data_IF_481534224918
#
_entry.id   IF_481534224918
#
_cell.length_a   1.000
_cell.length_b   1.000
_cell.length_c   1.000
_cell.angle_alpha   90.00
_cell.angle_beta   90.00
_cell.angle_gamma   90.00
#
_symmetry.space_group_name_H-M   'P 1'
#
loop_
_entity.id
_entity.type
_entity.pdbx_description
1 polymer ?
#
# COMPACT_ATOMS: atom_id res chain seq x y z
N UNK A 1 -16.27 -7.94 -13.98
CA UNK A 1 -14.65 -7.14 -13.38
C UNK A 1 -14.56 -7.50 -11.88
N UNK A 2 -13.19 -8.17 -11.60
CA UNK A 2 -13.09 -8.81 -10.38
C UNK A 2 -12.34 -8.04 -9.59
N UNK A 3 -13.04 -7.59 -8.45
CA UNK A 3 -12.93 -6.71 -7.08
C UNK A 3 -12.67 -7.33 -5.94
N UNK A 4 -11.06 -7.03 -5.53
CA UNK A 4 -10.83 -7.63 -4.19
C UNK A 4 -12.11 -7.45 -2.94
N UNK A 5 -12.33 -8.27 -2.35
CA UNK A 5 -13.12 -7.85 -1.65
C UNK A 5 -13.33 -9.14 -0.09
N UNK A 6 -11.57 -9.27 0.47
CA UNK A 6 -11.46 -9.60 1.59
C UNK A 6 -11.83 -8.57 2.58
N UNK A 7 -12.08 -8.67 3.66
CA UNK A 7 -12.08 -7.77 5.10
C UNK A 7 -10.82 -8.36 5.97
N UNK A 8 -10.73 -7.16 6.56
CA UNK A 8 -9.43 -7.14 7.58
C UNK A 8 -10.10 -7.13 8.94
N UNK A 9 -9.41 -7.50 10.05
CA UNK A 9 -9.21 -6.64 11.29
C UNK A 9 -8.49 -7.44 11.87
N UNK A 10 -7.83 -6.15 12.62
CA UNK A 10 -6.39 -6.39 13.05
C UNK A 10 -6.77 -5.94 14.73
N UNK A 11 -5.99 -7.14 15.78
CA UNK A 11 -6.68 -6.58 17.00
C UNK A 11 -5.27 -7.18 17.91
N UNK A 12 -4.80 -6.12 18.98
CA UNK A 12 -3.76 -6.30 19.72
C UNK A 12 -3.93 -7.22 20.78
N UNK A 13 -2.91 -7.88 21.70
CA UNK A 13 -3.46 -9.16 22.13
C UNK A 13 -2.32 -8.88 23.83
N UNK A 14 -1.52 -7.85 23.74
CA UNK A 14 -0.77 -7.34 24.51
C UNK A 14 0.50 -8.08 24.31
N UNK A 15 1.65 -7.78 25.03
CA UNK A 15 2.71 -8.58 25.58
C UNK A 15 2.93 -9.90 25.83
N UNK A 16 3.61 -10.77 25.26
CA UNK A 16 3.68 -12.22 25.58
C UNK A 16 4.26 -12.70 27.01
N UNK A 17 4.47 -11.77 27.69
CA UNK A 17 4.21 -11.94 29.47
C UNK A 17 3.07 -11.52 30.25
N UNK A 18 2.20 -10.51 29.18
CA UNK A 18 1.31 -9.93 30.26
C UNK A 18 0.37 -9.61 29.09
N UNK A 19 -0.30 -10.83 28.68
CA UNK A 19 -1.57 -10.69 27.49
C UNK A 19 -2.63 -10.06 28.34
N UNK A 20 -3.15 -9.44 27.14
CA UNK A 20 -4.43 -8.82 27.80
C UNK A 20 -5.48 -9.59 27.79
N UNK A 21 -6.84 -9.38 29.20
CA UNK A 21 -7.36 -9.84 29.13
C UNK A 21 -8.51 -9.54 27.81
N UNK A 22 -9.31 -8.67 27.66
CA UNK A 22 -9.38 -8.34 25.91
C UNK A 22 -9.18 -8.22 25.53
N UNK A 23 -8.75 -8.58 24.00
CA UNK A 23 -8.04 -8.04 22.52
C UNK A 23 -8.49 -6.53 22.14
N UNK A 24 -7.79 -5.53 22.00
CA UNK A 24 -7.77 -4.39 21.91
C UNK A 24 -8.20 -4.30 20.29
N UNK A 25 -8.97 -3.78 19.26
CA UNK A 25 -9.06 -3.51 18.29
C UNK A 25 -8.25 -2.41 17.60
N UNK A 26 -7.38 -2.68 16.52
CA UNK A 26 -6.17 -1.34 15.89
C UNK A 26 -7.58 -0.71 15.19
N UNK A 27 -7.54 0.63 15.72
CA UNK A 27 -8.48 1.13 14.33
C UNK A 27 -7.70 2.03 12.93
N UNK A 28 -8.18 1.80 12.28
CA UNK A 28 -7.90 1.80 10.76
C UNK A 28 -8.73 2.20 10.13
N UNK A 29 -8.43 3.18 9.20
CA UNK A 29 -9.18 4.28 8.43
C UNK A 29 -9.13 3.67 6.69
N UNK A 30 -9.87 3.69 5.90
CA UNK A 30 -10.02 3.08 4.53
C UNK A 30 -10.21 4.80 3.95
N UNK A 31 -10.06 5.53 4.72
CA UNK A 31 -9.81 6.81 3.79
C UNK A 31 -8.86 7.72 3.94
N UNK A 32 -8.35 8.09 2.99
CA UNK A 32 -6.72 8.72 2.19
C UNK A 32 -5.91 7.31 1.64
N UNK A 33 -6.37 6.71 1.38
CA UNK A 33 -5.93 5.68 0.41
C UNK A 33 -6.11 5.89 -0.81
N UNK A 34 -6.39 6.63 -1.35
CA UNK A 34 -6.36 6.65 -2.97
C UNK A 34 -6.07 7.90 -2.93
N UNK A 35 -5.25 8.15 -4.44
CA UNK A 35 -4.71 9.85 -4.79
C UNK A 35 -5.91 10.43 -4.89
N UNK A 36 -5.25 11.78 -3.99
CA UNK A 36 -5.82 12.61 -4.29
C UNK A 36 -7.12 13.09 -5.36
N UNK A 37 -6.29 13.35 -6.51
CA UNK A 37 -6.57 13.47 -7.72
C UNK A 37 -7.26 12.46 -8.08
N UNK A 38 -7.46 10.97 -7.93
CA UNK A 38 -8.79 10.32 -8.31
C UNK A 38 -9.60 10.28 -7.44
N UNK A 39 -9.47 10.82 -6.46
CA UNK A 39 -10.98 10.93 -5.66
C UNK A 39 -11.90 12.07 -6.03
N UNK A 40 -10.80 13.60 -6.41
CA UNK A 40 -11.21 14.57 -6.73
C UNK A 40 -11.65 14.75 -8.35
N UNK A 41 -10.71 14.67 -9.22
CA UNK A 41 -10.73 14.80 -10.31
C UNK A 41 -11.31 14.15 -11.43
N UNK A 42 -10.35 12.66 -11.09
CA UNK A 42 -10.77 11.57 -12.14
C UNK A 42 -11.98 10.82 -11.81
N UNK A 43 -12.40 10.59 -10.75
CA UNK A 43 -13.49 9.37 -10.52
C UNK A 43 -14.75 10.51 -10.11
N UNK A 44 -15.64 10.41 -11.03
CA UNK A 44 -17.05 11.75 -10.72
C UNK A 44 -18.23 10.56 -10.07
N UNK A 45 -19.37 11.15 -9.46
CA UNK A 45 -20.37 10.96 -8.73
C UNK A 45 -21.12 11.36 -9.82
N UNK A 46 -22.31 10.00 -10.37
CA UNK A 46 -22.45 9.79 -11.66
C UNK A 46 -24.19 10.17 -10.67
N UNK A 47 -25.01 11.21 -11.58
CA UNK A 47 -26.24 11.32 -11.03
C UNK A 47 -27.34 10.08 -10.73
N UNK A 48 -28.25 10.42 -9.79
CA UNK A 48 -28.98 9.44 -9.42
C UNK A 48 -29.61 8.55 -10.36
N UNK A 49 -30.07 9.44 -11.58
CA UNK A 49 -31.09 8.97 -13.02
C UNK A 49 -30.10 8.13 -13.75
N UNK A 50 -28.88 7.92 -13.71
CA UNK A 50 -28.17 7.11 -14.46
C UNK A 50 -27.82 5.86 -14.16
N UNK A 51 -28.40 5.99 -12.39
CA UNK A 51 -28.45 4.35 -12.23
C UNK A 51 -29.12 3.25 -12.58
N UNK A 52 -30.53 4.10 -13.34
CA UNK A 52 -32.25 3.05 -13.86
C UNK A 52 -31.80 2.02 -14.20
N UNK A 53 -31.01 2.55 -15.11
CA UNK A 53 -30.62 0.79 -16.75
C UNK A 53 -29.25 0.17 -16.32
N UNK A 54 -28.64 0.45 -15.14
CA UNK A 54 -27.68 -0.21 -14.89
C UNK A 54 -27.66 -1.63 -13.95
N UNK A 55 -26.97 -2.91 -14.61
CA UNK A 55 -26.96 -3.59 -13.18
C UNK A 55 -25.29 -3.63 -13.07
N UNK A 56 -25.36 -3.68 -11.49
CA UNK A 56 -23.83 -4.45 -10.72
C UNK A 56 -23.16 -5.42 -11.65
N UNK A 57 -21.94 -5.10 -11.60
CA UNK A 57 -21.09 -6.34 -12.40
C UNK A 57 -21.14 -7.62 -11.63
N UNK A 58 -21.30 -8.71 -11.82
CA UNK A 58 -21.99 -10.04 -11.66
C UNK A 58 -21.12 -10.80 -10.62
N UNK A 59 -19.64 -10.31 -10.57
CA UNK A 59 -18.69 -10.56 -9.60
C UNK A 59 -18.68 -10.27 -8.20
N UNK A 60 -19.71 -8.89 -8.67
CA UNK A 60 -19.56 -7.90 -7.49
C UNK A 60 -21.13 -8.32 -6.03
N UNK A 61 -20.63 -8.57 -4.86
CA UNK A 61 -21.20 -8.81 -3.61
C UNK A 61 -22.49 -7.78 -3.17
N UNK A 62 -21.93 -6.26 -3.37
CA UNK A 62 -22.79 -4.69 -3.65
C UNK A 62 -22.76 -4.24 -4.64
N UNK A 63 -23.39 -3.51 -5.08
CA UNK A 63 -23.64 -2.52 -6.13
C UNK A 63 -22.33 -0.94 -5.32
N UNK A 64 -22.03 -0.47 -6.41
CA UNK A 64 -21.19 0.93 -6.25
C UNK A 64 -22.22 1.60 -5.38
N UNK A 65 -23.68 2.19 -5.41
CA UNK A 65 -23.91 3.06 -4.15
C UNK A 65 -24.53 1.92 -3.17
N UNK A 66 -24.36 1.20 -2.75
CA UNK A 66 -24.68 0.04 -1.48
C UNK A 66 -23.26 0.32 -1.09
N UNK A 67 -22.10 -0.12 -1.64
CA UNK A 67 -20.87 0.39 -0.82
C UNK A 67 -20.23 1.66 -0.56
N UNK A 68 -20.21 2.67 -1.50
CA UNK A 68 -20.57 4.13 -0.83
C UNK A 68 -21.44 4.87 -1.39
N UNK A 69 -22.14 6.23 -0.28
CA UNK A 69 -22.73 6.98 -1.03
C UNK A 69 -22.70 8.26 -2.61
N UNK A 70 -21.87 8.35 -1.98
CA UNK A 70 -20.79 9.08 -3.31
C UNK A 70 -20.58 7.60 -3.96
N UNK A 71 -21.07 6.70 -4.65
CA UNK A 71 -20.63 5.97 -5.61
C UNK A 71 -18.90 5.70 -5.77
N UNK A 72 -18.47 6.51 -6.75
CA UNK A 72 -17.12 6.24 -7.39
C UNK A 72 -16.02 6.88 -6.41
N UNK A 73 -16.48 7.94 -6.23
CA UNK A 73 -15.65 8.98 -5.86
C UNK A 73 -15.16 9.18 -4.36
N UNK A 74 -16.20 8.37 -3.67
CA UNK A 74 -16.00 7.99 -2.46
C UNK A 74 -15.49 6.57 -1.66
N UNK A 75 -15.60 5.96 -2.71
CA UNK A 75 -14.72 4.41 -2.89
C UNK A 75 -13.57 3.94 -3.03
N UNK A 76 -12.50 4.61 -2.68
CA UNK A 76 -11.49 4.86 -2.38
C UNK A 76 -10.38 3.24 -2.44
N UNK A 77 -11.37 2.06 -2.13
CA UNK A 77 -10.77 1.14 -2.13
C UNK A 77 -10.99 0.47 -3.43
N UNK A 78 -12.01 0.87 -3.97
CA UNK A 78 -12.39 0.74 -5.32
C UNK A 78 -11.58 1.32 -5.79
N UNK A 79 -11.36 3.07 -6.32
CA UNK A 79 -10.15 3.71 -6.67
C UNK A 79 -8.54 2.85 -6.87
N UNK A 80 -8.64 2.46 -5.34
CA UNK A 80 -6.56 1.62 -5.84
C UNK A 80 -7.03 0.36 -6.51
N UNK A 81 -8.38 0.20 -6.83
CA UNK A 81 -8.11 -1.57 -7.01
C UNK A 81 -8.15 -1.07 -9.18
N UNK A 82 -9.03 -0.24 -8.75
CA UNK A 82 -9.22 0.65 -10.58
C UNK A 82 -7.45 1.08 -11.14
N UNK A 83 -6.99 1.11 -9.94
CA UNK A 83 -5.55 1.44 -10.60
C UNK A 83 -4.42 0.32 -11.45
N UNK A 84 -4.33 0.17 -12.42
CA UNK A 84 -3.93 -1.13 -13.10
C UNK A 84 -2.06 -0.99 -12.31
N UNK A 85 -1.96 -2.17 -12.13
CA UNK A 85 -0.33 -2.61 -11.57
C UNK A 85 0.15 -3.06 -12.81
N UNK A 86 1.43 -2.71 -12.88
CA UNK A 86 2.58 -2.72 -13.86
C UNK A 86 2.75 -4.37 -14.08
N UNK A 87 2.88 -4.79 -12.63
CA UNK A 87 3.67 -6.56 -12.66
C UNK A 87 2.72 -7.37 -12.07
N UNK A 88 3.04 -8.25 -12.22
CA UNK A 88 1.69 -9.67 -11.75
C UNK A 88 1.83 -9.72 -10.53
N UNK A 89 3.23 -9.57 -9.87
CA UNK A 89 3.09 -9.58 -8.32
C UNK A 89 2.71 -7.96 -7.98
N UNK A 90 1.89 -7.54 -7.29
CA UNK A 90 1.65 -6.40 -6.82
C UNK A 90 1.17 -6.15 -5.49
N UNK A 91 1.16 -5.19 -4.89
CA UNK A 91 0.69 -4.54 -3.58
C UNK A 91 -0.27 -3.19 -3.83
N UNK A 92 -1.53 -3.70 -2.81
CA UNK A 92 -2.61 -2.28 -3.11
C UNK A 92 -2.77 -2.44 -1.50
N UNK A 93 -3.07 -0.54 -1.26
CA UNK A 93 -2.66 0.03 -0.01
C UNK A 93 -4.95 -0.51 0.53
N UNK A 94 -4.51 -1.03 1.41
CA UNK A 94 -5.72 -1.96 1.70
C UNK A 94 -6.79 -0.15 2.94
N UNK A 95 -5.74 -0.49 3.92
CA UNK A 95 -6.15 0.17 5.26
C UNK A 95 -4.89 1.09 5.57
N UNK A 96 -4.96 1.88 6.62
CA UNK A 96 -4.63 3.23 7.12
C UNK A 96 -4.38 3.23 8.86
N UNK A 97 -3.70 2.55 9.79
CA UNK A 97 -3.54 2.37 11.17
C UNK A 97 -3.81 3.81 11.42
N UNK A 98 -4.83 4.10 12.11
CA UNK A 98 -4.97 5.61 13.07
C UNK A 98 -4.36 5.74 14.04
N UNK A 99 -3.96 6.81 14.42
CA UNK A 99 -2.63 7.06 15.75
C UNK A 99 -3.61 7.57 16.53
N UNK A 100 -4.41 6.70 17.38
CA UNK A 100 -5.54 7.27 18.26
C UNK A 100 -5.04 6.28 19.29
N UNK A 101 -5.46 6.85 20.71
CA UNK A 101 -5.40 6.53 21.91
C UNK A 101 -4.23 5.60 22.36
N UNK A 102 -4.42 4.13 22.65
CA UNK A 102 -3.85 3.44 22.98
C UNK A 102 -2.30 3.36 21.66
N UNK A 103 -2.70 3.25 20.74
CA UNK A 103 -1.44 3.74 19.37
C UNK A 103 -1.08 4.66 18.86
N UNK A 104 -1.35 5.85 19.49
CA UNK A 104 -0.99 7.07 19.68
C UNK A 104 0.54 7.07 18.83
N UNK A 105 1.42 6.35 19.38
CA UNK A 105 2.73 6.39 18.88
C UNK A 105 3.15 5.07 18.08
N UNK A 106 2.05 4.75 17.07
CA UNK A 106 2.35 3.29 16.26
C UNK A 106 2.06 2.30 16.98
N UNK A 107 1.95 1.27 16.08
CA UNK A 107 1.61 -0.32 17.26
C UNK A 107 2.74 -0.30 18.18
N UNK A 108 2.47 -0.85 19.21
CA UNK A 108 2.77 -1.48 20.51
C UNK A 108 3.63 -2.81 19.99
N UNK A 109 4.88 -2.67 20.42
CA UNK A 109 5.47 -4.17 20.47
C UNK A 109 4.72 -5.21 21.81
N UNK A 110 4.34 -6.25 20.65
CA UNK A 110 3.49 -7.35 21.65
C UNK A 110 2.82 -8.42 20.37
N UNK A 111 1.89 -8.89 20.63
CA UNK A 111 0.78 -10.22 19.71
C UNK A 111 -0.41 -9.49 18.99
N UNK A 112 -0.26 -9.82 17.91
CA UNK A 112 -1.40 -9.14 17.42
C UNK A 112 -2.19 -10.73 16.53
N UNK A 113 -3.64 -10.27 16.61
CA UNK A 113 -4.08 -11.34 15.35
C UNK A 113 -4.78 -10.51 14.37
N UNK A 114 -5.02 -11.03 13.09
CA UNK A 114 -5.86 -11.08 12.06
C UNK A 114 -6.75 -11.50 11.54
N UNK A 115 -7.79 -11.17 11.75
CA UNK A 115 -8.76 -12.21 11.24
C UNK A 115 -9.50 -11.56 9.75
N UNK A 116 -9.51 -12.29 8.97
CA UNK A 116 -9.68 -12.13 7.84
C UNK A 116 -11.26 -13.12 7.38
N UNK A 117 -11.91 -12.05 6.83
CA UNK A 117 -13.37 -12.68 5.79
C UNK A 117 -12.85 -13.26 4.53
N UNK A 118 -12.58 -14.56 4.04
CA UNK A 118 -12.32 -14.74 3.12
C UNK A 118 -13.53 -14.70 2.02
N UNK A 119 -13.52 -13.90 0.84
CA UNK A 119 -14.52 -14.02 0.39
C UNK A 119 -13.74 -13.42 -1.60
N UNK A 120 -12.43 -13.76 -1.51
CA UNK A 120 -11.51 -13.70 -3.08
C UNK A 120 -11.02 -14.68 -3.63
N UNK A 121 -11.68 -15.96 -4.27
CA UNK A 121 -10.79 -17.10 -3.97
C UNK A 121 -9.69 -16.92 -5.11
N UNK A 122 -8.59 -17.25 -5.10
CA UNK A 122 -7.74 -17.40 -6.03
C UNK A 122 -7.06 -18.64 -6.19
N UNK A 123 -7.03 -19.58 -5.86
CA UNK A 123 -7.10 -20.93 -6.08
C UNK A 123 -7.16 -21.27 -7.61
N UNK A 124 -8.12 -21.28 -8.16
CA UNK A 124 -8.74 -21.68 -9.22
C UNK A 124 -7.51 -20.92 -10.47
N UNK A 125 -6.97 -20.03 -10.12
CA UNK A 125 -5.75 -19.80 -10.82
C UNK A 125 -4.49 -19.70 -10.39
N UNK A 126 -4.40 -20.57 -9.24
CA UNK A 126 -3.13 -20.70 -8.80
C UNK A 126 -2.32 -19.43 -8.13
N UNK A 127 -3.17 -18.16 -7.85
CA UNK A 127 -2.75 -16.87 -7.17
C UNK A 127 -2.17 -17.29 -5.62
N UNK A 128 -1.52 -16.37 -5.04
CA UNK A 128 -1.60 -16.16 -3.94
C UNK A 128 -1.57 -14.91 -2.97
N UNK A 129 -2.43 -15.21 -1.95
CA UNK A 129 -2.45 -13.68 -1.07
C UNK A 129 -1.62 -13.21 -0.12
N UNK A 130 -0.94 -12.62 0.48
CA UNK A 130 -0.30 -11.99 1.79
C UNK A 130 -1.22 -10.85 1.98
N UNK A 131 -0.55 -10.22 3.28
CA UNK A 131 -0.75 -9.08 4.01
C UNK A 131 0.50 -8.72 4.57
N UNK A 132 0.50 -7.87 4.31
CA UNK A 132 1.90 -6.64 4.58
C UNK A 132 1.49 -5.44 5.20
N UNK A 133 2.20 -5.17 6.81
CA UNK A 133 1.48 -4.45 7.41
C UNK A 133 3.67 -3.71 7.42
N UNK A 134 3.58 -2.25 6.67
CA UNK A 134 4.54 -1.64 6.77
C UNK A 134 4.04 -0.02 7.21
N UNK A 135 5.32 0.26 7.40
CA UNK A 135 5.82 1.81 7.74
C UNK A 135 6.22 2.40 6.54
N UNK A 136 5.97 3.91 5.85
CA UNK A 136 6.19 4.36 4.83
C UNK A 136 7.57 5.38 5.51
N UNK A 137 8.45 6.21 5.46
CA UNK A 137 9.22 7.03 4.71
C UNK A 137 9.67 7.61 4.13
N UNK A 138 9.82 9.12 3.83
CA UNK A 138 9.84 10.09 2.70
C UNK A 138 9.93 9.35 1.38
N UNK A 139 10.97 8.59 1.59
CA UNK A 139 11.50 7.57 0.53
C UNK A 139 10.83 6.84 -0.06
N UNK A 140 9.18 6.54 0.67
CA UNK A 140 7.82 5.54 0.49
C UNK A 140 8.42 4.35 1.22
N UNK A 141 7.76 3.06 0.85
CA UNK A 141 8.19 2.02 1.77
C UNK A 141 9.95 1.33 1.65
N UNK A 142 9.79 0.26 2.10
CA UNK A 142 11.36 -0.24 2.45
C UNK A 142 11.79 -0.64 0.93
N UNK A 143 12.70 -0.18 0.32
CA UNK A 143 13.48 -0.33 -1.15
C UNK A 143 14.59 -0.06 -1.11
N UNK A 144 15.70 -1.21 -0.83
CA UNK A 144 17.08 -0.90 -0.86
C UNK A 144 17.57 -0.39 -2.32
N UNK A 145 17.00 -0.59 -3.03
CA UNK A 145 17.42 -0.65 -5.08
C UNK A 145 18.31 0.83 -5.16
N UNK A 146 17.77 1.76 -5.16
CA UNK A 146 18.13 3.02 -5.01
C UNK A 146 19.09 3.47 -4.21
N UNK A 147 19.67 3.05 -3.02
CA UNK A 147 20.24 2.80 -2.11
C UNK A 147 21.64 2.61 -2.84
N UNK A 148 21.43 1.19 -3.02
CA UNK A 148 22.94 0.43 -4.03
C UNK A 148 22.80 0.75 -5.51
N UNK A 149 21.96 1.16 -6.10
CA UNK A 149 22.39 1.91 -7.43
C UNK A 149 23.56 3.31 -7.50
N UNK A 150 23.28 4.39 -6.25
CA UNK A 150 23.57 4.92 -6.11
C UNK A 150 24.95 4.86 -5.38
N UNK A 151 25.46 3.73 -4.30
CA UNK A 151 26.58 3.77 -4.34
C UNK A 151 27.31 3.18 -5.62
N UNK A 152 27.28 2.39 -5.92
CA UNK A 152 27.76 1.84 -6.68
C UNK A 152 28.33 2.39 -8.37
N UNK A 153 26.86 3.48 -8.53
CA UNK A 153 27.58 4.47 -9.79
C UNK A 153 28.34 5.19 -8.62
N UNK A 154 28.12 6.24 -7.66
CA UNK A 154 29.75 6.63 -6.81
C UNK A 154 31.29 6.37 -6.61
N UNK A 155 30.73 4.89 -6.36
CA UNK A 155 32.45 4.09 -6.42
C UNK A 155 33.10 3.82 -7.67
N UNK A 156 32.30 3.62 -8.83
CA UNK A 156 32.64 3.39 -10.25
C UNK A 156 33.03 5.25 -10.44
N UNK A 157 32.47 6.30 -10.27
CA UNK A 157 33.16 7.42 -10.34
C UNK A 157 34.23 8.10 -9.62
N UNK A 158 34.13 7.51 -8.17
CA UNK A 158 35.40 8.07 -7.05
C UNK A 158 36.69 6.74 -8.11
N UNK A 159 36.92 5.94 -8.59
CA UNK A 159 37.71 4.89 -9.14
C UNK A 159 38.10 5.90 -10.46
N UNK A 160 37.60 6.13 -11.53
CA UNK A 160 37.80 6.74 -12.64
C UNK A 160 38.09 8.09 -12.03
N UNK A 161 37.48 9.16 -11.39
CA UNK A 161 38.11 9.84 -10.55
C UNK A 161 39.92 9.96 -10.16
N UNK A 162 40.08 9.03 -9.38
CA UNK A 162 41.37 8.65 -9.24
C UNK A 162 42.30 7.99 -9.65
N UNK A 163 42.03 7.38 -11.35
CA UNK A 163 42.82 7.17 -12.44
C UNK A 163 43.19 8.17 -13.19
N UNK A 164 42.27 9.48 -13.30
CA UNK A 164 42.34 10.56 -14.00
C UNK A 164 43.49 11.26 -13.05
N UNK A 165 43.18 11.54 -11.64
CA UNK A 165 43.89 12.45 -11.07
C UNK A 165 45.34 11.85 -10.81
N UNK A 166 45.50 10.16 -11.25
CA UNK A 166 46.91 10.07 -11.20
C UNK A 166 47.74 10.14 -12.45
N UNK A 167 46.66 10.00 -13.40
CA UNK A 167 46.98 10.19 -15.04
C UNK A 167 47.52 11.74 -15.05
N UNK A 168 46.68 12.46 -14.40
CA UNK A 168 47.32 14.18 -14.82
C UNK A 168 48.25 14.37 -13.72
N UNK A 169 48.86 14.11 -12.76
CA UNK A 169 49.76 14.37 -11.87
C UNK A 169 51.01 13.96 -12.56
N UNK A 170 51.00 12.53 -13.31
CA UNK A 170 52.12 11.95 -13.77
C UNK A 170 51.92 12.61 -14.94
N UNK A 171 51.51 12.99 -15.62
CA UNK A 171 51.91 14.45 -17.00
C UNK A 171 52.36 15.07 -16.29
N UNK A 172 51.83 16.07 -15.42
CA UNK A 172 52.25 17.10 -14.93
C UNK A 172 54.04 17.34 -14.56
N UNK A 173 54.17 16.06 -13.71
CA UNK A 173 55.66 16.11 -13.42
C UNK A 173 56.66 15.67 -14.80
N UNK A 174 56.35 15.48 -15.76
CA UNK A 174 56.85 15.20 -16.76
C UNK A 174 56.93 16.49 -17.68
N UNK A 175 56.61 17.83 -17.35
CA UNK A 175 56.38 18.60 -18.26
C UNK A 175 57.03 20.17 -17.14
#
# INVERSE_FOLDING_TARGET
MSLFNDSFTLKYLGKSSEPLAKPLQVPMTNKGIAWRTDVEEKFGKPPADSWANTVKPVSWKKSALERSSGAYSEDEELLVWMRVSALPTFRKLHRLVTHVGAFSNGLPAGIYSVDIEYSYPVTQFGGTKRIILSTMSWLGGRNPTLGISYIVVGSVGLILGLIFFILHFHTMKHR
#
